data_IF_727443959735
#
_entry.id   IF_727443959735
#
_cell.length_a   1.000
_cell.length_b   1.000
_cell.length_c   1.000
_cell.angle_alpha   90.00
_cell.angle_beta   90.00
_cell.angle_gamma   90.00
#
_symmetry.space_group_name_H-M   'P 1'
#
loop_
_entity.id
_entity.type
_entity.pdbx_description
1 polymer ?
#
# COMPACT_ATOMS: atom_id res chain seq x y z
N UNK A 1 -88.01 3.96 -0.76
CA UNK A 1 -86.80 4.63 -0.38
C UNK A 1 -84.98 4.04 -0.37
N UNK A 2 -85.24 2.77 -0.26
CA UNK A 2 -83.91 1.96 -0.68
C UNK A 2 -83.57 1.82 -2.44
N UNK A 3 -84.45 1.95 -3.23
CA UNK A 3 -84.57 1.79 -4.63
C UNK A 3 -83.95 2.91 -4.92
N UNK A 4 -84.47 4.08 -4.43
CA UNK A 4 -84.39 5.61 -4.90
C UNK A 4 -82.72 6.03 -4.98
N UNK A 5 -82.28 5.36 -3.14
CA UNK A 5 -81.23 5.89 -3.34
C UNK A 5 -80.09 5.09 -3.83
N UNK A 6 -80.24 3.49 -4.08
CA UNK A 6 -79.51 2.81 -5.24
C UNK A 6 -79.25 3.65 -6.59
N UNK A 7 -80.52 4.06 -7.45
CA UNK A 7 -80.37 5.01 -8.58
C UNK A 7 -79.99 6.01 -8.36
N UNK A 8 -79.31 7.10 -7.81
CA UNK A 8 -78.72 8.10 -7.04
C UNK A 8 -77.37 7.62 -6.47
N UNK A 9 -77.14 6.53 -6.62
CA UNK A 9 -75.47 5.82 -6.52
C UNK A 9 -75.06 5.50 -7.64
N UNK A 10 -75.93 4.79 -8.73
CA UNK A 10 -75.51 4.81 -10.19
C UNK A 10 -75.68 6.36 -10.77
N UNK A 11 -76.04 7.24 -10.77
CA UNK A 11 -75.78 8.93 -11.05
C UNK A 11 -74.11 9.33 -10.57
N UNK A 12 -74.47 9.00 -9.64
CA UNK A 12 -72.81 9.64 -8.76
C UNK A 12 -71.73 9.60 -10.10
N UNK A 13 -71.03 10.75 -9.80
CA UNK A 13 -70.08 11.30 -10.90
C UNK A 13 -68.67 10.32 -10.30
N UNK A 14 -67.93 9.46 -11.20
CA UNK A 14 -66.46 9.11 -10.53
C UNK A 14 -65.85 10.06 -9.96
N UNK A 15 -65.31 9.67 -8.88
CA UNK A 15 -63.94 10.41 -8.16
C UNK A 15 -63.18 9.51 -7.68
N UNK A 16 -62.22 10.31 -7.01
CA UNK A 16 -61.21 9.23 -6.39
C UNK A 16 -61.44 8.18 -5.31
N UNK A 17 -62.40 8.46 -4.39
CA UNK A 17 -62.99 7.61 -3.57
C UNK A 17 -63.75 6.80 -3.94
N UNK A 18 -64.99 6.89 -5.49
CA UNK A 18 -65.72 5.91 -6.00
C UNK A 18 -64.60 5.09 -7.04
N UNK A 19 -63.65 5.51 -7.78
CA UNK A 19 -63.28 4.60 -8.59
C UNK A 19 -62.33 3.70 -8.35
N UNK A 20 -61.80 3.89 -7.35
CA UNK A 20 -60.83 2.74 -6.82
C UNK A 20 -60.51 2.91 -4.95
N UNK A 21 -60.05 1.67 -4.50
CA UNK A 21 -59.73 2.29 -2.91
C UNK A 21 -58.09 1.49 -3.26
N UNK A 22 -57.09 1.93 -1.95
CA UNK A 22 -55.73 1.75 -2.35
C UNK A 22 -55.71 0.16 -1.53
N UNK A 23 -55.58 -0.93 -2.22
CA UNK A 23 -55.45 -2.13 -2.19
C UNK A 23 -54.11 -2.34 -1.50
N UNK A 24 -53.00 -1.45 -1.53
CA UNK A 24 -51.57 -1.92 -1.28
C UNK A 24 -50.94 -0.66 -1.23
N UNK A 25 -50.23 -0.16 -0.26
CA UNK A 25 -49.74 0.83 0.24
C UNK A 25 -48.34 0.38 0.34
N UNK A 26 -47.16 0.46 0.27
CA UNK A 26 -45.91 0.18 0.82
C UNK A 26 -44.80 1.37 -0.03
N UNK A 27 -44.03 2.28 1.25
CA UNK A 27 -43.04 2.67 0.63
C UNK A 27 -41.62 1.75 1.35
N UNK A 28 -40.63 2.07 0.75
CA UNK A 28 -39.47 1.65 1.12
C UNK A 28 -38.53 3.19 0.91
N UNK A 29 -37.66 3.29 2.03
CA UNK A 29 -36.54 4.09 2.26
C UNK A 29 -35.58 3.84 2.01
N UNK A 30 -34.57 3.65 0.80
CA UNK A 30 -33.22 3.09 0.58
C UNK A 30 -32.19 3.73 1.72
N UNK A 31 -31.93 3.28 3.06
CA UNK A 31 -31.19 4.02 4.18
C UNK A 31 -30.09 2.96 4.15
N UNK A 32 -28.89 3.60 3.95
CA UNK A 32 -27.78 2.50 3.96
C UNK A 32 -28.03 2.43 5.53
N UNK A 33 -27.49 0.91 5.95
CA UNK A 33 -26.28 1.04 7.06
C UNK A 33 -25.17 1.29 6.78
N UNK A 34 -24.73 1.33 8.14
CA UNK A 34 -22.86 2.13 8.24
C UNK A 34 -22.40 0.82 7.96
N UNK A 35 -21.79 0.66 6.98
CA UNK A 35 -20.51 -0.61 7.08
C UNK A 35 -19.50 -0.57 8.12
N UNK A 36 -19.24 -1.36 8.84
CA UNK A 36 -17.76 -1.60 9.47
C UNK A 36 -16.64 -1.28 8.93
N UNK A 37 -15.32 -1.24 9.18
CA UNK A 37 -14.12 -1.20 8.33
C UNK A 37 -13.54 -2.00 8.09
N UNK A 38 -13.56 -3.36 8.56
CA UNK A 38 -13.30 -4.96 8.05
C UNK A 38 -13.88 -5.18 6.99
N UNK A 39 -15.69 -4.95 6.80
CA UNK A 39 -16.15 -5.40 5.37
C UNK A 39 -15.24 -4.11 4.68
N UNK A 40 -15.51 -3.24 4.41
CA UNK A 40 -15.03 -2.31 3.50
C UNK A 40 -14.04 -3.08 3.12
N UNK A 41 -12.63 -3.68 4.14
CA UNK A 41 -11.19 -3.68 3.65
C UNK A 41 -11.81 -5.09 2.91
N UNK A 42 -12.40 -6.33 2.89
CA UNK A 42 -12.91 -6.82 2.83
C UNK A 42 -13.51 -7.23 0.93
N UNK A 43 -14.34 -5.89 1.15
CA UNK A 43 -15.38 -5.87 -0.12
C UNK A 43 -14.27 -5.19 -0.80
N UNK A 44 -13.07 -4.38 -0.91
CA UNK A 44 -12.10 -3.45 -1.38
C UNK A 44 -11.10 -4.51 -2.24
N UNK A 45 -10.70 -5.69 -1.22
CA UNK A 45 -10.00 -6.66 -1.51
C UNK A 45 -10.55 -7.39 -2.92
N UNK A 46 -11.61 -7.72 -2.62
CA UNK A 46 -12.37 -8.79 -3.88
C UNK A 46 -13.14 -8.08 -5.06
N UNK A 47 -13.00 -6.63 -4.56
CA UNK A 47 -13.12 -5.63 -5.34
C UNK A 47 -12.13 -5.46 -6.70
N UNK A 48 -11.25 -4.93 -6.22
CA UNK A 48 -9.62 -5.22 -6.64
C UNK A 48 -9.41 -6.55 -7.56
N UNK A 49 -9.74 -7.44 -7.02
CA UNK A 49 -9.15 -8.76 -7.55
C UNK A 49 -10.23 -8.73 -9.11
N UNK A 50 -12.00 -8.75 -8.35
CA UNK A 50 -12.61 -8.66 -9.66
C UNK A 50 -12.45 -7.99 -10.77
N UNK A 51 -11.95 -6.79 -10.73
CA UNK A 51 -11.81 -5.74 -12.06
C UNK A 51 -10.82 -5.59 -12.39
N UNK A 52 -9.70 -6.13 -11.95
CA UNK A 52 -8.20 -5.25 -12.25
C UNK A 52 -8.09 -5.28 -13.25
N UNK A 53 -8.62 -6.40 -14.22
CA UNK A 53 -7.77 -5.93 -15.61
C UNK A 53 -8.66 -4.58 -16.12
N UNK A 54 -10.51 -4.11 -15.90
CA UNK A 54 -10.83 -2.91 -16.04
C UNK A 54 -10.14 -1.71 -15.25
N UNK A 55 -9.91 -1.50 -14.16
CA UNK A 55 -8.91 -1.01 -13.71
C UNK A 55 -7.73 -0.52 -14.27
N UNK A 56 -7.03 -1.49 -14.51
CA UNK A 56 -5.89 -1.44 -15.40
C UNK A 56 -5.56 -0.93 -16.85
N UNK A 57 -6.76 -1.51 -17.33
CA UNK A 57 -7.31 -0.48 -18.78
C UNK A 57 -7.57 1.25 -18.56
N UNK A 58 -8.41 1.59 -17.64
CA UNK A 58 -8.46 3.03 -17.26
C UNK A 58 -6.99 3.77 -16.89
N UNK A 59 -6.82 3.09 -16.49
CA UNK A 59 -4.87 3.52 -16.22
C UNK A 59 -4.10 4.02 -17.17
N UNK A 60 -4.52 2.98 -18.25
CA UNK A 60 -3.73 2.99 -19.40
C UNK A 60 -4.10 4.55 -20.57
N UNK A 61 -5.38 5.01 -20.22
CA UNK A 61 -5.84 5.50 -20.98
C UNK A 61 -5.67 7.25 -20.92
N UNK A 62 -5.56 8.33 -21.51
CA UNK A 62 -5.02 9.36 -21.85
C UNK A 62 -6.09 10.61 -22.21
N UNK A 63 -6.53 10.10 -23.19
CA UNK A 63 -7.33 11.36 -23.56
C UNK A 63 -8.97 11.54 -22.59
N UNK A 64 -9.15 12.74 -22.21
CA UNK A 64 -10.27 12.55 -22.04
C UNK A 64 -11.70 11.97 -22.27
N UNK A 65 -11.99 12.28 -23.66
CA UNK A 65 -13.44 11.66 -24.10
C UNK A 65 -12.93 10.40 -23.91
N UNK A 66 -12.11 9.30 -23.95
CA UNK A 66 -11.90 7.90 -23.84
C UNK A 66 -11.89 7.32 -22.17
N UNK A 67 -11.36 8.33 -21.29
CA UNK A 67 -11.97 8.14 -19.94
C UNK A 67 -13.38 8.11 -19.61
N UNK A 68 -13.48 9.38 -20.31
CA UNK A 68 -15.22 9.91 -19.66
C UNK A 68 -16.08 8.82 -20.52
N UNK A 69 -16.17 8.06 -21.63
CA UNK A 69 -16.33 6.58 -22.34
C UNK A 69 -16.67 5.82 -21.54
N UNK A 70 -15.45 5.36 -20.98
CA UNK A 70 -15.29 4.27 -20.62
C UNK A 70 -15.65 4.27 -19.01
N UNK A 71 -15.43 5.12 -18.32
CA UNK A 71 -16.68 4.91 -17.05
C UNK A 71 -17.69 5.38 -17.00
N UNK A 72 -18.30 5.94 -18.46
CA UNK A 72 -19.81 5.44 -18.92
C UNK A 72 -20.29 3.98 -19.12
N UNK A 73 -19.20 3.26 -19.48
CA UNK A 73 -19.70 2.02 -19.99
C UNK A 73 -19.14 1.17 -18.80
N UNK A 74 -18.50 1.59 -17.50
CA UNK A 74 -17.90 0.58 -16.52
C UNK A 74 -18.35 1.81 -15.35
N UNK A 75 -19.31 2.25 -14.96
CA UNK A 75 -19.52 3.26 -13.55
C UNK A 75 -19.18 2.63 -12.76
N UNK A 76 -19.34 1.39 -12.34
CA UNK A 76 -18.87 0.46 -11.12
C UNK A 76 -17.26 0.66 -10.44
N UNK A 77 -16.71 1.16 -11.98
CA UNK A 77 -15.28 1.79 -11.46
C UNK A 77 -14.84 3.38 -10.98
N UNK A 78 -15.50 4.04 -11.06
CA UNK A 78 -15.82 5.65 -10.47
C UNK A 78 -16.32 5.32 -8.53
N UNK A 79 -14.70 4.97 -7.95
CA UNK A 79 -14.99 4.63 -6.63
C UNK A 79 -13.37 4.82 -5.87
N UNK A 80 -13.59 4.89 -4.75
CA UNK A 80 -12.14 5.13 -4.04
C UNK A 80 -11.05 3.97 -4.09
N UNK A 81 -12.33 2.81 -3.94
CA UNK A 81 -11.01 1.39 -4.35
C UNK A 81 -10.21 1.50 -5.48
N UNK A 82 -10.79 1.84 -7.10
CA UNK A 82 -10.19 2.25 -7.96
C UNK A 82 -8.80 3.19 -7.42
N UNK A 83 -9.10 3.91 -7.12
CA UNK A 83 -8.12 5.08 -6.97
C UNK A 83 -7.08 4.84 -6.04
N UNK A 84 -7.12 4.24 -4.65
CA UNK A 84 -6.36 3.56 -4.07
C UNK A 84 -6.08 2.31 -4.69
N UNK A 85 -6.20 1.59 -5.66
CA UNK A 85 -5.65 0.63 -6.43
C UNK A 85 -4.41 0.89 -7.52
N UNK A 86 -5.25 2.36 -8.17
CA UNK A 86 -4.08 2.64 -9.36
C UNK A 86 -3.11 3.32 -8.72
N UNK A 87 -2.88 3.72 -6.91
CA UNK A 87 -1.95 4.53 -6.41
C UNK A 87 -1.19 3.28 -6.45
N UNK A 88 -1.68 1.97 -5.79
CA UNK A 88 -0.56 1.01 -5.59
C UNK A 88 -0.26 0.88 -6.85
N UNK A 89 -0.55 0.95 -7.96
CA UNK A 89 -0.02 0.25 -9.07
C UNK A 89 1.32 1.05 -9.71
N UNK A 90 1.14 2.45 -9.77
CA UNK A 90 2.06 3.55 -9.58
C UNK A 90 3.53 3.16 -9.16
N UNK A 91 2.94 2.65 -7.45
CA UNK A 91 4.13 2.16 -6.43
C UNK A 91 4.95 0.88 -7.31
N UNK A 92 4.74 0.14 -7.59
CA UNK A 92 4.83 -1.78 -7.98
C UNK A 92 5.78 -1.44 -9.19
N UNK A 93 5.30 -0.26 -10.47
CA UNK A 93 5.50 0.28 -11.41
C UNK A 93 6.80 0.70 -11.37
N UNK A 94 7.06 2.18 -10.35
CA UNK A 94 8.17 2.57 -9.99
C UNK A 94 9.00 1.79 -9.20
N UNK A 95 8.72 0.64 -8.24
CA UNK A 95 10.11 -0.34 -8.17
C UNK A 95 10.06 -1.19 -9.20
N UNK A 96 9.68 -1.21 -10.18
CA UNK A 96 9.63 -2.10 -11.40
C UNK A 96 11.03 -1.69 -12.37
N UNK A 97 11.27 -0.62 -12.27
CA UNK A 97 11.24 0.84 -12.83
C UNK A 97 10.91 0.92 -14.18
N UNK A 98 9.66 0.98 -14.11
CA UNK A 98 8.62 1.36 -15.02
C UNK A 98 8.24 2.80 -15.33
N UNK A 99 8.83 3.97 -15.61
CA UNK A 99 9.01 5.43 -14.69
C UNK A 99 7.98 5.57 -15.60
N UNK A 100 7.65 5.67 -16.93
CA UNK A 100 7.01 6.02 -17.82
C UNK A 100 5.71 5.35 -18.20
N UNK A 101 5.52 4.24 -17.48
CA UNK A 101 4.16 3.77 -17.21
C UNK A 101 3.71 4.19 -15.81
N UNK A 102 4.40 4.22 -14.41
CA UNK A 102 4.16 5.00 -13.59
C UNK A 102 2.98 6.05 -14.01
N UNK A 103 3.94 6.85 -14.75
CA UNK A 103 3.53 8.62 -14.88
C UNK A 103 1.78 8.76 -15.48
N UNK A 104 2.03 7.77 -16.17
CA UNK A 104 0.67 7.09 -17.49
C UNK A 104 -0.52 7.15 -16.30
N UNK A 105 -0.04 6.35 -15.33
CA UNK A 105 -1.04 5.50 -14.32
C UNK A 105 -1.51 6.65 -13.09
N UNK A 106 -0.21 7.27 -13.02
CA UNK A 106 -0.45 8.56 -12.17
C UNK A 106 -1.61 9.61 -12.24
N UNK A 107 -1.12 9.83 -13.31
CA UNK A 107 -2.36 11.12 -14.22
C UNK A 107 -3.80 10.44 -14.21
N UNK A 108 -4.40 8.94 -14.56
CA UNK A 108 -5.79 8.64 -14.34
C UNK A 108 -5.73 8.58 -12.83
N UNK A 109 -5.12 8.14 -11.26
CA UNK A 109 -5.10 8.30 -10.58
C UNK A 109 -5.92 9.68 -10.15
N UNK A 110 -5.24 10.38 -10.46
CA UNK A 110 -5.49 11.68 -10.16
C UNK A 110 -6.57 12.53 -10.46
N UNK A 111 -7.13 11.74 -11.78
CA UNK A 111 -8.47 12.00 -12.35
C UNK A 111 -9.59 11.40 -11.92
N UNK A 112 -9.53 10.13 -11.26
CA UNK A 112 -10.22 9.38 -9.97
C UNK A 112 -10.20 10.54 -9.02
N UNK A 113 -9.34 10.81 -8.55
CA UNK A 113 -9.29 11.32 -7.05
C UNK A 113 -9.99 12.57 -7.13
N UNK A 114 -10.18 13.86 -8.63
CA UNK A 114 -10.56 14.92 -8.32
C UNK A 114 -12.21 14.75 -8.47
N UNK A 115 -12.50 13.58 -9.53
CA UNK A 115 -13.58 13.17 -9.47
C UNK A 115 -14.56 12.78 -8.16
N UNK A 116 -13.90 12.07 -7.50
CA UNK A 116 -14.34 12.06 -6.11
C UNK A 116 -13.91 12.96 -5.30
N UNK A 117 -13.23 13.77 -5.22
CA UNK A 117 -13.05 15.01 -4.25
C UNK A 117 -14.17 16.10 -5.10
N UNK A 118 -14.61 16.27 -6.05
CA UNK A 118 -15.88 16.71 -6.92
C UNK A 118 -17.09 16.36 -6.02
N UNK A 119 -17.38 15.06 -6.39
CA UNK A 119 -18.30 14.13 -5.50
C UNK A 119 -18.53 14.44 -4.19
N UNK A 120 -17.72 14.61 -3.07
CA UNK A 120 -17.87 14.91 -1.39
C UNK A 120 -18.20 16.32 -1.74
N UNK A 121 -17.62 17.47 -2.44
CA UNK A 121 -17.80 18.60 -2.45
C UNK A 121 -19.63 19.20 -2.79
N UNK A 122 -19.95 18.47 -3.82
CA UNK A 122 -21.31 18.71 -4.21
C UNK A 122 -22.01 17.49 -2.86
N UNK A 123 -21.62 16.42 -2.25
CA UNK A 123 -22.26 15.83 -1.32
C UNK A 123 -23.32 14.39 -2.54
N UNK A 124 -22.61 14.15 -3.54
CA UNK A 124 -23.42 13.37 -4.51
C UNK A 124 -22.65 11.78 -4.64
N UNK A 125 -23.36 10.94 -5.33
CA UNK A 125 -22.22 9.89 -5.71
C UNK A 125 -21.61 10.17 -6.76
N UNK A 126 -20.17 9.78 -6.55
CA UNK A 126 -19.36 10.20 -7.65
C UNK A 126 -19.68 9.57 -9.15
N UNK A 127 -20.62 8.38 -9.11
CA UNK A 127 -21.05 7.94 -10.11
C UNK A 127 -22.08 8.70 -11.31
N UNK A 128 -22.93 10.14 -10.14
CA UNK A 128 -23.77 10.43 -11.01
C UNK A 128 -23.23 11.85 -11.64
N UNK A 129 -21.54 12.57 -11.29
CA UNK A 129 -21.18 13.84 -11.27
C UNK A 129 -19.88 13.50 -11.61
N UNK A 130 -19.22 12.13 -12.37
CA UNK A 130 -17.87 12.22 -12.75
C UNK A 130 -17.95 12.73 -14.25
N UNK A 131 -19.11 13.16 -14.86
CA UNK A 131 -18.87 13.77 -15.94
C UNK A 131 -18.79 14.82 -15.98
N UNK A 132 -19.45 15.70 -15.21
CA UNK A 132 -19.36 16.98 -14.72
C UNK A 132 -17.94 17.76 -14.54
N UNK A 133 -16.71 16.60 -14.43
CA UNK A 133 -15.43 16.95 -14.16
C UNK A 133 -14.91 16.73 -15.34
N UNK A 134 -15.10 16.02 -16.34
CA UNK A 134 -14.24 15.65 -17.38
C UNK A 134 -15.31 16.89 -18.52
N UNK A 135 -16.19 17.67 -17.94
CA UNK A 135 -16.93 18.96 -18.67
C UNK A 135 -15.81 20.50 -18.58
N UNK A 136 -15.52 19.85 -17.10
CA UNK A 136 -15.05 21.00 -16.25
C UNK A 136 -13.46 21.21 -16.61
N UNK A 137 -12.78 20.18 -16.66
CA UNK A 137 -11.31 20.06 -17.37
C UNK A 137 -11.07 20.49 -18.42
N UNK A 138 -12.14 19.81 -19.17
CA UNK A 138 -11.61 20.82 -21.22
C UNK A 138 -12.23 22.33 -21.26
N UNK A 139 -12.51 22.61 -20.05
CA UNK A 139 -12.72 24.31 -20.33
C UNK A 139 -12.50 25.09 -19.23
N UNK A 140 -11.60 24.53 -18.47
CA UNK A 140 -10.73 24.94 -17.52
C UNK A 140 -9.90 25.67 -17.38
N UNK A 141 -10.15 26.45 -16.58
CA UNK A 141 -8.94 28.31 -17.18
C UNK A 141 -7.76 27.61 -16.33
N UNK A 142 -6.54 28.12 -16.74
CA UNK A 142 -5.17 27.76 -16.54
C UNK A 142 -5.11 27.22 -14.93
N UNK A 143 -5.37 28.34 -14.34
CA UNK A 143 -5.21 28.15 -12.82
C UNK A 143 -5.91 26.78 -11.88
N UNK A 144 -6.77 25.99 -12.70
CA UNK A 144 -7.26 24.59 -12.50
C UNK A 144 -6.24 23.22 -12.86
N UNK A 145 -6.16 24.00 -14.25
CA UNK A 145 -5.10 22.98 -15.00
C UNK A 145 -3.66 22.86 -14.07
N UNK A 146 -3.32 23.62 -13.50
CA UNK A 146 -2.31 24.17 -12.95
C UNK A 146 -2.20 23.05 -11.46
N UNK A 147 -3.21 23.20 -10.78
CA UNK A 147 -3.79 23.08 -9.74
C UNK A 147 -3.94 21.23 -9.67
N UNK A 148 -4.54 20.91 -11.38
CA UNK A 148 -4.15 19.42 -12.05
C UNK A 148 -3.02 18.88 -11.43
N UNK A 149 -2.13 19.42 -12.72
CA UNK A 149 -0.71 19.06 -12.46
C UNK A 149 0.29 19.10 -11.10
N UNK A 150 0.16 20.45 -10.58
CA UNK A 150 0.73 20.03 -8.98
C UNK A 150 0.21 18.74 -8.18
N UNK A 151 -0.95 18.66 -8.07
CA UNK A 151 -1.42 17.16 -7.60
C UNK A 151 -0.50 16.14 -8.46
N UNK A 152 -0.58 15.74 -9.66
CA UNK A 152 -0.07 15.07 -10.34
C UNK A 152 1.48 14.84 -9.83
N UNK A 153 2.01 15.83 -9.95
CA UNK A 153 3.66 15.93 -9.58
C UNK A 153 3.78 16.01 -8.06
N UNK A 154 3.38 16.01 -7.20
CA UNK A 154 3.29 15.64 -6.12
C UNK A 154 2.98 14.37 -5.55
N UNK A 155 1.86 13.44 -6.88
CA UNK A 155 1.47 11.96 -6.48
C UNK A 155 2.81 11.50 -6.99
N UNK A 156 3.20 12.04 -7.85
CA UNK A 156 4.20 11.42 -8.21
C UNK A 156 5.84 11.08 -7.25
N UNK A 157 6.07 12.71 -6.73
CA UNK A 157 7.07 12.41 -5.64
C UNK A 157 6.74 11.25 -4.59
N UNK A 158 5.45 11.41 -4.01
CA UNK A 158 5.04 10.25 -2.90
C UNK A 158 4.85 9.13 -3.42
N UNK A 159 5.36 8.33 -4.43
CA UNK A 159 4.99 6.95 -5.24
C UNK A 159 6.76 6.61 -5.12
N UNK A 160 7.21 7.38 -5.67
CA UNK A 160 8.65 7.24 -5.69
C UNK A 160 9.16 7.38 -4.35
N UNK A 161 9.23 7.92 -3.27
CA UNK A 161 9.65 7.89 -1.90
C UNK A 161 8.67 6.69 -1.25
N UNK A 162 7.66 6.38 -1.47
CA UNK A 162 7.02 5.09 -1.36
C UNK A 162 8.06 3.94 -1.75
N UNK A 163 8.21 3.55 -3.02
CA UNK A 163 9.37 2.45 -3.60
C UNK A 163 10.58 3.01 -3.21
N UNK A 164 10.77 3.50 -3.11
CA UNK A 164 12.20 3.70 -1.95
C UNK A 164 12.33 3.08 -0.74
N UNK A 165 11.19 3.62 -0.15
CA UNK A 165 11.01 2.99 1.15
C UNK A 165 10.88 1.19 1.23
N UNK A 166 9.56 1.23 0.30
CA UNK A 166 10.12 -0.13 0.19
C UNK A 166 11.08 -0.99 -0.28
N UNK A 167 11.26 -0.99 -1.16
CA UNK A 167 13.03 -1.13 -1.44
C UNK A 167 13.96 -1.17 -0.45
N UNK A 168 14.48 -0.48 0.09
CA UNK A 168 14.80 -0.23 1.42
C UNK A 168 14.70 -1.30 2.50
N UNK A 169 13.67 -1.42 3.10
CA UNK A 169 12.78 -2.47 3.87
C UNK A 169 13.14 -3.62 3.31
N UNK A 170 12.74 -3.98 1.71
CA UNK A 170 12.59 -5.52 1.15
C UNK A 170 14.78 -5.56 1.74
N UNK A 171 15.42 -4.77 1.04
CA UNK A 171 17.08 -4.78 1.17
C UNK A 171 17.66 -5.14 2.28
N UNK A 172 16.98 -4.64 3.59
CA UNK A 172 17.15 -4.59 5.26
C UNK A 172 16.93 -5.95 5.27
N UNK A 173 15.18 -5.94 5.00
CA UNK A 173 15.32 -7.95 5.30
C UNK A 173 16.10 -8.99 4.88
N UNK A 174 16.23 -8.49 3.70
CA UNK A 174 17.72 -9.93 3.02
C UNK A 174 19.11 -9.69 3.82
N UNK A 175 18.97 -8.13 4.05
CA UNK A 175 20.79 -8.01 4.72
C UNK A 175 20.43 -9.15 6.54
N UNK A 176 19.58 -8.68 7.02
CA UNK A 176 18.80 -9.56 8.17
C UNK A 176 19.15 -11.24 8.01
N UNK A 177 18.53 -11.68 6.91
CA UNK A 177 18.16 -13.01 6.92
C UNK A 177 19.97 -13.23 6.32
N UNK A 178 20.92 -12.73 5.61
CA UNK A 178 22.40 -12.64 5.47
C UNK A 178 23.00 -12.82 6.92
N UNK A 179 22.56 -11.95 7.66
CA UNK A 179 23.33 -11.75 8.86
C UNK A 179 22.91 -13.12 9.96
N UNK A 180 22.02 -13.26 9.85
CA UNK A 180 20.93 -14.41 10.58
C UNK A 180 22.01 -15.90 9.96
N UNK A 181 22.15 -16.05 8.99
CA UNK A 181 23.02 -17.09 8.43
C UNK A 181 24.46 -17.36 8.69
N UNK A 182 24.70 -15.92 9.03
CA UNK A 182 26.12 -16.18 9.27
C UNK A 182 26.80 -16.22 10.44
N UNK A 183 26.33 -15.97 11.45
CA UNK A 183 25.99 -16.04 12.76
C UNK A 183 26.58 -17.22 13.01
N UNK A 184 27.68 -16.75 13.95
CA UNK A 184 28.78 -17.95 14.62
C UNK A 184 27.90 -18.63 15.86
N UNK A 185 28.78 -19.71 16.21
CA UNK A 185 28.34 -20.51 17.19
C UNK A 185 27.57 -19.76 18.51
N UNK A 186 27.86 -18.81 19.05
CA UNK A 186 27.08 -18.00 20.13
C UNK A 186 26.33 -16.95 19.43
N UNK A 187 25.98 -16.70 18.30
CA UNK A 187 24.89 -15.94 18.03
C UNK A 187 25.91 -14.62 17.26
N UNK A 188 26.99 -14.51 17.36
CA UNK A 188 27.30 -13.06 17.22
C UNK A 188 28.30 -13.01 15.72
N UNK A 189 28.21 -11.76 14.76
CA UNK A 189 28.63 -11.85 13.45
C UNK A 189 29.68 -11.99 13.55
N UNK A 190 30.30 -12.64 12.75
CA UNK A 190 31.88 -12.53 12.69
C UNK A 190 32.69 -11.09 11.85
N UNK A 191 31.76 -10.73 11.02
CA UNK A 191 32.53 -9.24 10.38
C UNK A 191 32.12 -8.18 11.96
N UNK A 192 31.16 -8.35 12.19
CA UNK A 192 30.78 -7.08 13.21
C UNK A 192 32.06 -7.11 14.36
N UNK A 193 32.22 -8.29 15.01
CA UNK A 193 33.31 -8.38 15.88
C UNK A 193 34.42 -8.22 15.27
N UNK A 194 34.56 -8.48 14.25
CA UNK A 194 36.14 -8.02 13.61
C UNK A 194 36.76 -6.86 13.73
N UNK A 195 35.31 -5.58 12.89
CA UNK A 195 35.59 -4.77 12.91
C UNK A 195 35.70 -4.00 13.99
N UNK A 196 34.77 -4.53 15.24
CA UNK A 196 35.02 -3.75 16.56
C UNK A 196 36.14 -4.12 17.33
N UNK A 197 36.99 -4.99 16.72
CA UNK A 197 38.50 -5.73 17.21
C UNK A 197 39.38 -4.36 17.63
N UNK A 198 40.22 -4.40 18.29
CA UNK A 198 41.28 -3.36 18.40
C UNK A 198 42.50 -3.91 17.21
N UNK A 199 42.88 -2.78 16.69
CA UNK A 199 43.74 -2.74 15.27
C UNK A 199 44.97 -3.85 15.88
N UNK A 200 45.20 -4.17 16.70
CA UNK A 200 46.78 -5.18 16.80
C UNK A 200 46.40 -6.68 16.77
N UNK A 201 44.51 -6.51 17.14
CA UNK A 201 43.91 -8.01 16.90
C UNK A 201 43.75 -8.03 15.93
N UNK A 202 43.13 -7.27 15.17
CA UNK A 202 42.37 -7.44 13.45
C UNK A 202 43.74 -7.38 12.84
N UNK A 203 45.39 -7.40 12.73
CA UNK A 203 46.47 -7.57 12.20
C UNK A 203 46.72 -8.98 12.64
N UNK A 204 45.99 -9.29 14.11
CA UNK A 204 47.22 -11.05 14.13
C UNK A 204 45.65 -12.08 13.11
N UNK A 205 44.85 -11.51 12.97
CA UNK A 205 43.81 -12.30 12.35
C UNK A 205 44.32 -11.98 10.53
N UNK A 206 44.65 -10.82 10.12
CA UNK A 206 44.98 -10.64 8.90
C UNK A 206 46.32 -11.31 8.38
N UNK A 207 47.45 -11.40 8.90
CA UNK A 207 48.63 -12.24 9.42
C UNK A 207 48.51 -13.32 9.13
N UNK A 208 47.28 -13.80 10.08
CA UNK A 208 47.16 -15.51 10.52
C UNK A 208 48.13 -15.88 11.32
N UNK A 209 48.46 -14.65 12.08
CA UNK A 209 49.43 -15.38 13.32
C UNK A 209 48.97 -15.54 14.61
N UNK A 210 49.27 -16.48 15.17
CA UNK A 210 48.65 -16.47 16.50
C UNK A 210 49.43 -16.17 17.46
N UNK A 211 50.58 -16.48 17.64
CA UNK A 211 51.39 -15.62 18.59
C UNK A 211 51.36 -14.49 18.81
N UNK A 212 51.43 -13.22 17.67
CA UNK A 212 50.57 -12.00 17.92
C UNK A 212 49.29 -11.94 18.13
N UNK A 213 48.38 -12.94 18.14
CA UNK A 213 46.80 -12.70 18.85
C UNK A 213 47.61 -13.03 20.41
N UNK A 214 47.88 -14.00 20.43
CA UNK A 214 48.38 -13.89 22.42
C UNK A 214 49.08 -12.59 22.56
N UNK A 215 50.10 -12.33 21.87
CA UNK A 215 50.95 -10.64 22.26
C UNK A 215 50.09 -9.39 22.69
N UNK A 216 48.94 -9.43 21.93
CA UNK A 216 48.28 -8.23 21.14
C UNK A 216 47.30 -8.53 22.80
N UNK A 217 46.54 -9.55 23.31
CA UNK A 217 45.98 -9.96 23.91
C UNK A 217 46.56 -9.88 25.66
N UNK A 218 47.60 -10.61 25.53
CA UNK A 218 48.48 -9.83 26.82
C UNK A 218 49.13 -8.96 27.24
N UNK A 219 48.73 -7.71 26.59
CA UNK A 219 49.05 -6.45 26.66
C UNK A 219 47.76 -5.52 26.85
N UNK A 220 46.70 -6.28 26.40
CA UNK A 220 45.69 -5.77 27.18
C UNK A 220 45.30 -6.03 28.39
N UNK A 221 44.41 -5.24 29.21
CA UNK A 221 43.79 -5.53 30.66
C UNK A 221 43.11 -6.92 30.44
N UNK A 222 43.25 -7.87 31.50
CA UNK A 222 42.90 -9.74 31.84
C UNK A 222 41.50 -9.62 31.43
N UNK A 223 40.63 -8.29 31.91
CA UNK A 223 39.08 -8.73 31.56
C UNK A 223 38.66 -8.26 30.29
N UNK A 224 39.45 -7.09 29.66
CA UNK A 224 39.17 -6.22 28.28
C UNK A 224 39.57 -7.92 27.62
N UNK A 225 41.00 -8.77 27.50
CA UNK A 225 41.50 -9.65 26.52
C UNK A 225 40.76 -11.26 26.52
N UNK A 226 40.00 -11.53 28.01
CA UNK A 226 38.94 -12.53 28.09
C UNK A 226 37.73 -11.99 27.46
N UNK A 227 37.23 -10.69 27.47
CA UNK A 227 36.04 -10.64 26.57
C UNK A 227 36.09 -10.43 24.93
N UNK A 228 37.16 -10.14 24.60
CA UNK A 228 37.17 -10.24 22.87
C UNK A 228 37.94 -11.45 22.68
N UNK A 229 38.25 -12.00 23.46
CA UNK A 229 38.62 -13.47 23.21
C UNK A 229 37.60 -14.60 22.73
N UNK A 230 36.11 -14.06 23.93
CA UNK A 230 34.95 -14.70 24.06
C UNK A 230 34.33 -14.38 22.61
N UNK A 231 34.03 -12.89 22.37
CA UNK A 231 33.60 -12.79 20.98
C UNK A 231 34.35 -13.60 19.89
N UNK A 232 35.70 -13.49 19.81
CA UNK A 232 35.77 -14.28 18.73
C UNK A 232 35.55 -15.89 18.58
N UNK A 233 35.32 -16.55 19.82
CA UNK A 233 35.02 -17.69 19.89
C UNK A 233 33.29 -17.63 19.55
N UNK A 234 32.98 -16.91 19.79
CA UNK A 234 30.73 -17.22 19.92
C UNK A 234 31.12 -16.23 18.50
N UNK A 235 31.66 -15.46 17.60
CA UNK A 235 31.41 -15.48 16.59
C UNK A 235 32.05 -16.24 15.68
N UNK A 236 32.26 -17.28 15.67
CA UNK A 236 33.46 -18.31 15.01
C UNK A 236 34.78 -17.98 13.95
N UNK A 237 35.07 -16.31 14.22
CA UNK A 237 36.27 -16.27 14.19
C UNK A 237 37.51 -16.98 14.61
N UNK A 238 37.22 -17.56 15.96
CA UNK A 238 38.67 -18.06 16.20
C UNK A 238 37.86 -19.67 17.00
N UNK A 239 38.54 -20.71 16.54
CA UNK A 239 38.02 -21.99 17.15
C UNK A 239 39.21 -22.03 18.01
N UNK A 240 39.21 -22.21 19.41
CA UNK A 240 40.18 -22.86 20.43
C UNK A 240 40.51 -24.19 19.75
N UNK A 241 41.43 -24.56 19.70
CA UNK A 241 42.07 -26.03 19.45
C UNK A 241 41.78 -26.86 20.77
N UNK A 242 40.94 -27.45 20.24
CA UNK A 242 40.26 -28.68 21.23
C UNK A 242 41.25 -29.56 21.64
N UNK A 243 42.56 -28.87 22.73
CA UNK A 243 43.19 -29.84 23.34
C UNK A 243 42.73 -31.15 24.19
N UNK A 244 42.73 -32.03 23.38
CA UNK A 244 42.76 -33.13 23.97
C UNK A 244 44.14 -33.36 24.13
N UNK A 245 44.71 -32.44 25.06
CA UNK A 245 46.17 -32.66 25.51
C UNK A 245 46.18 -32.47 27.04
N UNK A 246 46.11 -33.60 27.66
CA UNK A 246 45.92 -33.69 29.21
C UNK A 246 46.53 -32.80 30.07
N UNK A 247 45.73 -32.19 31.01
CA UNK A 247 46.40 -31.70 32.07
C UNK A 247 46.75 -32.86 32.81
N UNK A 248 47.66 -32.79 33.15
CA UNK A 248 48.41 -33.89 34.28
C UNK A 248 48.38 -32.89 35.07
N UNK A 249 47.55 -32.67 36.10
CA UNK A 249 48.44 -31.86 37.66
C UNK A 249 50.16 -32.18 37.75
N UNK A 250 50.04 -31.12 37.93
CA UNK A 250 51.27 -31.22 38.93
C UNK A 250 51.38 -29.81 39.67
#
# INVERSE_FOLDING_TARGET
MVEQYHREEKKLPWNVDTISKEGFSKSVLNTKLAETEEEKVEKNKAFVQKYTKEIKHFGMLRRWDDSQKYLSDQPHLVCEETANCLVVMCIDFEIDEKHALMEQVAHQAIVMRFILDLAQTLQVDPRGCFRQFFSKIKTADKPYQDAFNHELELLKERVRRCAQIRMEDAMKEVEREEKQKRLGPGGLDPLEVYESLPKEIQRSFDEKNIQMLQEAISKLHPEEGKYHLKRCVDSGLWVPDSGEHHLKSV
#
